data_IF_988029240701
#
_entry.id   IF_988029240701
#
_cell.length_a   1.000
_cell.length_b   1.000
_cell.length_c   1.000
_cell.angle_alpha   90.00
_cell.angle_beta   90.00
_cell.angle_gamma   90.00
#
_symmetry.space_group_name_H-M   'P 1'
#
loop_
_entity.id
_entity.type
_entity.pdbx_description
1 polymer ?
#
# COMPACT_ATOMS: atom_id res chain seq x y z
N UNK A 1 -13.87 9.91 -23.84
CA UNK A 1 -13.23 9.62 -22.68
C UNK A 1 -13.43 11.33 -22.18
N UNK A 2 -14.05 12.08 -22.30
CA UNK A 2 -13.69 13.71 -21.86
C UNK A 2 -15.49 14.09 -22.09
N UNK A 3 -16.41 14.98 -21.07
CA UNK A 3 -17.41 15.45 -21.27
C UNK A 3 -17.80 15.95 -19.73
N UNK A 4 -18.30 17.55 -19.16
CA UNK A 4 -18.54 17.51 -18.17
C UNK A 4 -18.83 16.65 -16.98
N UNK A 5 -19.87 16.24 -17.45
CA UNK A 5 -20.90 15.06 -16.97
C UNK A 5 -19.96 13.82 -16.28
N UNK A 6 -19.10 13.38 -17.06
CA UNK A 6 -17.90 12.75 -16.75
C UNK A 6 -16.82 12.87 -15.80
N UNK A 7 -16.10 14.19 -16.02
CA UNK A 7 -15.89 14.91 -15.23
C UNK A 7 -16.17 15.18 -13.82
N UNK A 8 -17.30 15.41 -13.74
CA UNK A 8 -18.36 15.73 -12.33
C UNK A 8 -18.36 14.70 -11.58
N UNK A 9 -18.56 13.16 -12.13
CA UNK A 9 -18.32 11.84 -11.66
C UNK A 9 -17.35 11.32 -11.61
N UNK A 10 -16.43 11.66 -12.05
CA UNK A 10 -14.85 11.55 -11.41
C UNK A 10 -14.35 12.53 -10.39
N UNK A 11 -15.29 13.57 -10.62
CA UNK A 11 -14.81 14.47 -9.05
C UNK A 11 -15.49 14.18 -8.20
N UNK A 12 -16.58 13.66 -8.22
CA UNK A 12 -17.32 13.30 -6.65
C UNK A 12 -17.38 12.22 -6.49
N UNK A 13 -16.65 11.02 -7.29
CA UNK A 13 -15.91 9.69 -6.65
C UNK A 13 -14.60 9.81 -6.07
N UNK A 14 -13.81 10.80 -6.45
CA UNK A 14 -12.98 11.19 -5.80
C UNK A 14 -13.06 11.79 -4.67
N UNK A 15 -13.76 13.04 -4.35
CA UNK A 15 -13.76 14.12 -3.46
C UNK A 15 -14.49 12.73 -2.51
N UNK A 16 -15.48 11.86 -2.59
CA UNK A 16 -16.45 11.14 -1.64
C UNK A 16 -15.35 9.58 -1.07
N UNK A 17 -14.03 9.76 -1.90
CA UNK A 17 -13.25 8.44 -1.83
C UNK A 17 -13.66 7.33 -2.00
N UNK A 18 -14.56 7.30 -3.53
CA UNK A 18 -15.46 5.91 -3.80
C UNK A 18 -14.27 5.28 -4.60
N UNK A 19 -13.51 5.95 -5.19
CA UNK A 19 -12.88 5.01 -6.48
C UNK A 19 -12.87 3.72 -6.49
N UNK A 20 -12.19 3.42 -5.33
CA UNK A 20 -12.00 2.29 -5.13
C UNK A 20 -13.30 0.75 -5.20
N UNK A 21 -14.53 1.49 -5.26
CA UNK A 21 -15.95 0.84 -5.93
C UNK A 21 -16.06 0.70 -7.14
N UNK A 22 -14.75 1.62 -8.31
CA UNK A 22 -15.78 1.96 -9.64
C UNK A 22 -14.47 1.83 -9.95
N UNK A 23 -13.86 0.34 -10.13
CA UNK A 23 -12.80 0.11 -11.53
C UNK A 23 -12.59 1.30 -12.15
N UNK A 24 -13.15 1.38 -13.26
CA UNK A 24 -13.00 2.48 -14.27
C UNK A 24 -12.46 3.72 -13.89
N UNK A 25 -13.05 4.37 -12.92
CA UNK A 25 -12.73 5.95 -12.46
C UNK A 25 -11.73 6.06 -11.38
N UNK A 26 -10.95 4.33 -10.87
CA UNK A 26 -10.24 4.45 -10.11
C UNK A 26 -8.86 4.62 -10.95
N UNK A 27 -8.72 3.88 -12.25
CA UNK A 27 -7.78 4.50 -12.83
C UNK A 27 -7.38 6.10 -13.64
N UNK A 28 -8.36 6.62 -14.07
CA UNK A 28 -8.66 7.63 -14.40
C UNK A 28 -7.76 9.15 -13.57
N UNK A 29 -7.79 8.52 -12.23
CA UNK A 29 -7.11 8.72 -11.38
C UNK A 29 -6.64 8.19 -10.48
N UNK A 30 -5.26 7.06 -11.01
CA UNK A 30 -4.84 6.06 -10.68
C UNK A 30 -3.69 7.06 -9.63
N UNK A 31 -3.76 8.21 -8.86
CA UNK A 31 -3.22 8.95 -7.64
C UNK A 31 -3.64 7.96 -6.65
N UNK A 32 -2.43 7.92 -5.28
CA UNK A 32 -2.68 7.21 -4.26
C UNK A 32 -4.28 7.29 -3.91
N UNK A 33 -4.93 7.78 -4.34
CA UNK A 33 -6.42 8.12 -3.77
C UNK A 33 -7.40 7.00 -3.99
N UNK A 34 -7.30 6.24 -4.76
CA UNK A 34 -8.33 4.87 -4.79
C UNK A 34 -7.66 3.73 -3.71
N UNK A 35 -6.56 3.85 -3.23
CA UNK A 35 -6.08 3.10 -2.01
C UNK A 35 -6.42 3.83 -0.17
N UNK A 36 -7.05 5.06 -0.36
CA UNK A 36 -7.36 5.93 0.34
C UNK A 36 -9.04 5.36 0.61
N UNK A 37 -9.53 5.56 -0.98
CA UNK A 37 -11.03 4.72 -0.66
C UNK A 37 -10.96 3.06 -0.58
N UNK A 38 -10.54 2.42 -0.40
CA UNK A 38 -10.05 1.01 0.21
C UNK A 38 -9.77 1.06 1.62
N UNK A 39 -9.11 2.14 2.15
CA UNK A 39 -8.44 2.25 2.88
C UNK A 39 -9.71 2.67 4.33
N UNK A 40 -10.72 3.53 3.86
CA UNK A 40 -11.94 3.91 4.15
C UNK A 40 -13.05 2.75 4.32
N UNK A 41 -12.61 1.89 3.60
CA UNK A 41 -13.43 0.93 3.85
C UNK A 41 -13.29 -0.05 4.78
N UNK A 42 -11.72 -0.52 4.65
CA UNK A 42 -11.22 -1.05 5.39
C UNK A 42 -11.07 -0.57 6.96
N UNK A 43 -11.03 0.45 7.36
CA UNK A 43 -11.47 1.53 8.70
C UNK A 43 -12.98 1.31 9.18
N UNK A 44 -13.68 0.62 8.10
CA UNK A 44 -15.23 0.89 8.52
C UNK A 44 -15.27 -0.80 9.20
N UNK A 45 -14.70 -1.87 8.68
CA UNK A 45 -15.12 -3.10 8.78
C UNK A 45 -14.01 -3.37 10.43
N UNK A 46 -12.81 -2.61 10.61
CA UNK A 46 -11.74 -2.97 11.50
C UNK A 46 -12.29 -3.14 12.94
N UNK A 47 -13.30 -2.28 13.07
CA UNK A 47 -13.66 -2.47 14.65
C UNK A 47 -14.79 -3.51 15.02
N UNK A 48 -15.52 -3.86 13.94
CA UNK A 48 -15.91 -5.63 13.94
C UNK A 48 -15.21 -6.75 14.31
N UNK A 49 -14.24 -6.36 13.44
CA UNK A 49 -13.20 -7.54 12.83
C UNK A 49 -12.21 -7.88 14.17
N UNK A 50 -11.97 -6.47 14.77
CA UNK A 50 -11.30 -5.83 15.97
C UNK A 50 -11.43 -7.09 17.21
N UNK A 51 -13.04 -6.81 17.16
CA UNK A 51 -13.90 -7.50 18.00
C UNK A 51 -13.46 -8.99 17.96
N UNK A 52 -13.92 -9.87 17.43
CA UNK A 52 -13.17 -11.52 16.72
C UNK A 52 -11.98 -11.63 17.15
N UNK A 53 -11.17 -10.62 16.43
CA UNK A 53 -9.75 -11.02 16.88
C UNK A 53 -9.19 -10.88 18.16
N UNK A 54 -9.86 -9.72 19.20
CA UNK A 54 -9.39 -9.94 20.19
C UNK A 54 -9.42 -11.02 21.12
N UNK A 55 -10.35 -12.01 20.82
CA UNK A 55 -11.28 -12.97 21.75
C UNK A 55 -10.19 -14.23 20.87
N UNK A 56 -9.20 -13.64 19.68
CA UNK A 56 -8.87 -15.37 19.66
C UNK A 56 -6.98 -15.64 20.35
N UNK A 57 -7.41 -16.95 20.15
CA UNK A 57 -6.07 -17.36 20.80
C UNK A 57 -4.78 -17.40 19.41
N UNK A 58 -3.86 -17.64 20.01
CA UNK A 58 -2.28 -17.68 19.01
C UNK A 58 -2.58 -18.66 17.94
N UNK A 59 -2.79 -19.33 18.43
CA UNK A 59 -3.05 -20.76 17.75
C UNK A 59 -4.52 -20.46 16.35
N UNK A 60 -5.21 -19.98 16.80
CA UNK A 60 -6.04 -19.30 15.99
C UNK A 60 -6.00 -18.24 14.76
N UNK A 61 -5.01 -16.99 15.80
CA UNK A 61 -4.87 -15.92 14.88
C UNK A 61 -3.64 -16.38 13.43
N UNK A 62 -2.53 -17.65 13.82
CA UNK A 62 -2.06 -18.24 13.00
C UNK A 62 -3.11 -18.59 12.12
N UNK A 63 -4.51 -19.00 12.27
CA UNK A 63 -5.17 -20.03 11.14
C UNK A 63 -5.43 -18.83 10.55
N UNK A 64 -6.38 -17.55 10.89
CA UNK A 64 -6.79 -16.32 10.86
C UNK A 64 -5.62 -16.18 9.62
N UNK A 65 -4.53 -15.77 9.57
CA UNK A 65 -3.56 -15.18 8.55
C UNK A 65 -3.45 -15.66 7.22
N UNK A 66 -3.30 -17.48 7.58
CA UNK A 66 -3.42 -18.32 6.56
C UNK A 66 -4.46 -18.22 5.99
N UNK A 67 -5.92 -18.21 6.60
CA UNK A 67 -6.99 -18.13 5.67
C UNK A 67 -7.14 -16.72 5.14
N UNK A 68 -6.59 -16.01 5.50
CA UNK A 68 -6.93 -14.47 5.05
C UNK A 68 -5.62 -14.38 3.57
N UNK A 69 -4.80 -14.99 3.79
CA UNK A 69 -4.05 -15.17 2.86
C UNK A 69 -4.11 -15.97 1.45
N UNK A 70 -4.83 -17.02 1.81
CA UNK A 70 -5.42 -18.35 0.97
C UNK A 70 -6.64 -17.17 0.16
N UNK A 71 -7.54 -16.46 1.22
CA UNK A 71 -8.81 -16.07 0.49
C UNK A 71 -8.32 -14.88 -0.89
N UNK A 72 -7.19 -13.86 -0.09
CA UNK A 72 -6.72 -12.92 -0.80
C UNK A 72 -5.87 -13.72 -2.44
N UNK A 73 -5.41 -14.82 -2.40
CA UNK A 73 -4.73 -15.54 -3.11
C UNK A 73 -5.90 -16.35 -4.37
N UNK A 74 -6.64 -17.06 -3.99
CA UNK A 74 -7.90 -17.46 -4.90
C UNK A 74 -8.18 -16.54 -5.85
N UNK A 75 -8.80 -15.04 -5.34
CA UNK A 75 -9.13 -14.43 -6.50
C UNK A 75 -8.40 -13.87 -7.45
N UNK A 76 -6.72 -13.85 -6.80
CA UNK A 76 -5.69 -13.42 -7.87
C UNK A 76 -5.33 -14.63 -8.66
N UNK A 77 -5.64 -16.32 -8.32
CA UNK A 77 -5.60 -17.27 -9.33
C UNK A 77 -6.16 -17.35 -9.76
N UNK A 78 -7.52 -17.17 -9.25
CA UNK A 78 -8.72 -16.75 -10.74
C UNK A 78 -8.56 -15.76 -11.88
N UNK A 79 -7.98 -14.33 -11.63
CA UNK A 79 -7.71 -13.40 -12.80
C UNK A 79 -6.57 -13.80 -13.17
N UNK A 80 -5.98 -14.77 -12.39
CA UNK A 80 -4.27 -15.08 -13.49
C UNK A 80 -4.52 -15.83 -14.67
N UNK A 81 -5.72 -16.72 -14.19
CA UNK A 81 -6.23 -18.52 -14.88
C UNK A 81 -7.17 -17.51 -15.93
N UNK A 82 -8.31 -16.64 -15.62
CA UNK A 82 -9.14 -16.40 -16.59
C UNK A 82 -8.44 -15.34 -17.43
N UNK A 83 -7.36 -14.30 -17.24
CA UNK A 83 -6.99 -14.03 -18.18
C UNK A 83 -5.48 -14.14 -18.87
N UNK A 84 -5.07 -15.39 -18.44
CA UNK A 84 -3.88 -16.52 -19.24
C UNK A 84 -2.43 -15.57 -18.77
N UNK A 85 -2.67 -14.38 -17.75
CA UNK A 85 -1.43 -13.68 -17.17
C UNK A 85 -0.72 -14.05 -16.26
N UNK A 86 0.00 -14.70 -16.37
CA UNK A 86 0.90 -15.44 -15.40
C UNK A 86 2.32 -15.29 -15.26
N UNK A 87 2.99 -13.98 -16.41
CA UNK A 87 4.44 -13.58 -16.55
C UNK A 87 4.36 -12.19 -15.73
N UNK A 88 5.73 -12.00 -15.25
CA UNK A 88 5.72 -10.26 -15.26
C UNK A 88 5.46 -8.93 -15.62
N UNK A 89 5.33 -9.73 -16.81
CA UNK A 89 4.56 -8.29 -18.04
C UNK A 89 3.28 -8.36 -18.05
N UNK A 90 2.45 -8.34 -17.06
CA UNK A 90 0.48 -7.77 -16.97
C UNK A 90 0.20 -6.84 -18.22
N UNK A 91 1.25 -5.76 -18.32
CA UNK A 91 1.01 -4.33 -18.89
C UNK A 91 1.57 -4.80 -20.47
N UNK A 92 2.43 -5.80 -20.82
CA UNK A 92 2.85 -6.28 -22.32
C UNK A 92 2.17 -7.13 -23.44
N UNK A 93 1.26 -7.52 -22.45
CA UNK A 93 -0.09 -8.64 -23.31
C UNK A 93 -0.54 -7.47 -24.33
N UNK A 94 -0.70 -7.91 -25.79
CA UNK A 94 -1.48 -7.13 -26.59
C UNK A 94 -2.74 -6.85 -26.55
N UNK A 95 -2.78 -5.37 -27.06
CA UNK A 95 -4.22 -5.07 -26.42
C UNK A 95 -5.63 -6.05 -27.39
N UNK A 96 -4.83 -7.10 -28.08
CA UNK A 96 -5.89 -7.68 -28.63
C UNK A 96 -5.69 -9.14 -27.76
N UNK A 97 -5.27 -8.89 -26.81
CA UNK A 97 -4.81 -10.42 -25.74
C UNK A 97 -5.16 -9.57 -24.46
N UNK A 98 -5.58 -8.50 -24.22
CA UNK A 98 -5.38 -8.17 -22.58
C UNK A 98 -6.92 -8.17 -22.59
N UNK A 99 -7.61 -9.48 -21.91
CA UNK A 99 -9.01 -9.54 -21.55
C UNK A 99 -9.40 -8.72 -20.68
N UNK A 100 -10.06 -7.75 -20.45
CA UNK A 100 -11.06 -7.57 -19.36
C UNK A 100 -9.92 -6.33 -18.57
N UNK A 101 -9.64 -5.38 -19.36
CA UNK A 101 -8.83 -4.19 -18.12
C UNK A 101 -9.74 -3.95 -16.58
N UNK A 102 -11.00 -3.62 -17.05
CA UNK A 102 -12.36 -3.85 -15.73
C UNK A 102 -11.87 -4.96 -14.46
N UNK A 103 -11.41 -6.41 -15.19
CA UNK A 103 -11.50 -7.08 -14.55
C UNK A 103 -9.69 -7.23 -13.38
N UNK A 104 -8.99 -6.55 -14.32
CA UNK A 104 -7.86 -5.83 -14.00
C UNK A 104 -7.98 -5.01 -12.30
N UNK A 105 -8.54 -4.02 -12.98
CA UNK A 105 -8.75 -2.77 -12.12
C UNK A 105 -9.53 -3.14 -11.02
N UNK A 106 -10.61 -4.59 -10.92
CA UNK A 106 -11.15 -4.54 -9.85
C UNK A 106 -10.81 -5.58 -9.03
N UNK A 107 -9.43 -6.17 -9.10
CA UNK A 107 -8.74 -7.03 -8.26
C UNK A 107 -7.27 -5.93 -7.89
N UNK A 108 -7.49 -4.86 -8.60
CA UNK A 108 -6.32 -4.34 -8.41
C UNK A 108 -6.69 -3.28 -7.08
N UNK A 109 -7.72 -2.62 -7.25
CA UNK A 109 -8.51 -1.68 -6.18
C UNK A 109 -9.41 -2.15 -5.72
N UNK A 110 -9.47 -3.51 -5.60
CA UNK A 110 -10.37 -4.35 -4.78
C UNK A 110 -10.66 -3.79 -3.25
N UNK A 111 -11.28 -2.93 -2.83
CA UNK A 111 -12.04 -2.49 -1.51
C UNK A 111 -12.30 -4.04 -0.37
N UNK A 112 -12.39 -5.10 -0.53
CA UNK A 112 -12.31 -6.15 -0.10
C UNK A 112 -10.99 -7.18 -0.09
N UNK A 113 -9.90 -6.73 -0.94
CA UNK A 113 -8.58 -6.91 -1.02
C UNK A 113 -8.01 -6.47 -0.20
N UNK A 114 -7.84 -5.11 -0.54
CA UNK A 114 -7.06 -4.28 0.56
C UNK A 114 -8.02 -4.52 1.95
N UNK A 115 -9.09 -4.27 2.40
CA UNK A 115 -9.46 -5.06 3.50
C UNK A 115 -8.50 -6.38 4.50
N UNK A 116 -8.68 -7.16 3.13
CA UNK A 116 -8.12 -8.49 3.57
C UNK A 116 -6.65 -8.40 3.93
N UNK A 117 -5.75 -7.46 3.60
CA UNK A 117 -4.12 -7.09 3.72
C UNK A 117 -3.78 -6.38 4.98
N UNK A 118 -5.18 -5.43 5.34
CA UNK A 118 -5.04 -4.57 6.69
C UNK A 118 -5.54 -5.48 7.45
N UNK A 119 -6.73 -6.57 7.75
CA UNK A 119 -7.14 -7.48 8.50
C UNK A 119 -5.90 -8.42 9.34
N UNK A 120 -4.89 -9.02 7.90
CA UNK A 120 -3.55 -9.73 7.73
C UNK A 120 -2.62 -8.92 8.72
N UNK A 121 -2.77 -7.29 8.93
CA UNK A 121 -1.86 -6.47 9.65
C UNK A 121 -2.51 -6.32 11.20
N UNK A 122 -3.59 -6.46 11.06
CA UNK A 122 -4.14 -6.77 12.45
C UNK A 122 -3.98 -7.81 13.37
N UNK A 123 -3.96 -8.79 12.48
CA UNK A 123 -3.73 -10.34 13.04
C UNK A 123 -2.65 -10.37 13.83
N UNK A 124 -1.29 -9.85 12.95
CA UNK A 124 0.09 -9.52 13.40
C UNK A 124 0.30 -9.16 14.27
N UNK A 125 -0.22 -8.00 14.60
CA UNK A 125 -0.46 -6.94 15.67
C UNK A 125 -0.95 -7.64 17.23
N UNK A 126 -1.91 -8.71 16.51
CA UNK A 126 -2.70 -9.16 17.85
C UNK A 126 -1.86 -10.10 18.24
N UNK A 127 -1.18 -10.60 17.24
CA UNK A 127 0.26 -12.14 17.44
C UNK A 127 0.54 -11.39 18.40
N UNK A 128 1.77 -10.00 18.61
CA UNK A 128 2.59 -9.98 19.21
C UNK A 128 2.19 -9.45 20.54
N UNK A 129 1.10 -8.82 20.70
CA UNK A 129 0.27 -8.58 21.94
C UNK A 129 0.00 -9.59 22.93
N UNK A 130 -0.23 -10.32 22.30
CA UNK A 130 -0.17 -11.84 23.19
C UNK A 130 1.11 -12.35 23.41
N UNK A 131 2.27 -11.77 23.14
CA UNK A 131 3.89 -12.70 23.33
C UNK A 131 4.03 -12.10 24.66
N UNK A 132 4.76 -13.29 25.35
CA UNK A 132 5.47 -13.49 26.42
C UNK A 132 6.53 -13.06 26.12
N UNK A 133 7.53 -12.45 26.92
CA UNK A 133 8.72 -12.35 26.58
C UNK A 133 10.01 -13.31 26.60
N UNK A 134 9.39 -14.60 26.57
CA UNK A 134 10.23 -15.64 26.03
C UNK A 134 9.94 -15.97 24.34
N UNK A 135 8.87 -15.27 23.83
CA UNK A 135 8.86 -15.50 22.43
C UNK A 135 9.38 -14.03 21.46
N UNK A 136 9.66 -13.14 22.53
CA UNK A 136 10.81 -11.93 22.25
C UNK A 136 11.94 -12.29 22.29
N UNK A 137 13.00 -12.63 23.27
CA UNK A 137 13.56 -13.52 23.31
C UNK A 137 14.26 -14.63 22.35
N UNK A 138 13.11 -15.52 21.52
CA UNK A 138 13.53 -16.61 21.10
C UNK A 138 13.01 -16.53 19.59
N UNK A 139 12.90 -14.26 19.10
CA UNK A 139 12.21 -14.27 17.95
C UNK A 139 13.68 -14.76 16.74
N UNK A 140 13.58 -15.52 16.01
CA UNK A 140 14.52 -15.86 14.78
C UNK A 140 14.81 -14.02 14.15
N UNK A 141 15.82 -13.94 13.60
CA UNK A 141 15.99 -12.44 12.78
C UNK A 141 15.30 -12.31 11.77
N UNK A 142 14.79 -10.81 11.78
CA UNK A 142 14.33 -10.05 10.43
C UNK A 142 15.00 -10.27 9.73
N UNK A 143 15.88 -9.89 9.21
CA UNK A 143 16.59 -10.32 8.12
C UNK A 143 16.32 -11.29 7.09
N UNK A 144 15.58 -12.55 7.87
CA UNK A 144 15.32 -13.70 6.43
C UNK A 144 14.22 -13.55 5.78
N UNK A 145 13.56 -12.54 5.92
CA UNK A 145 11.93 -12.15 5.16
C UNK A 145 12.04 -11.08 4.49
N UNK A 146 13.37 -10.22 5.23
CA UNK A 146 13.50 -9.13 4.69
C UNK A 146 14.40 -9.55 3.25
N UNK A 147 14.91 -10.25 2.89
CA UNK A 147 16.77 -10.99 2.08
C UNK A 147 15.60 -11.77 1.58
N UNK A 148 14.43 -12.31 1.85
CA UNK A 148 13.67 -12.85 1.06
C UNK A 148 12.96 -12.07 -0.22
N UNK A 149 12.46 -11.01 0.32
CA UNK A 149 11.47 -9.90 -0.28
C UNK A 149 12.34 -9.15 -1.62
N UNK A 150 13.60 -8.98 -1.48
CA UNK A 150 14.73 -8.48 -2.09
C UNK A 150 14.73 -9.64 -3.01
N UNK A 151 15.06 -10.78 -2.89
CA UNK A 151 15.37 -11.81 -3.60
C UNK A 151 14.28 -12.14 -4.45
N UNK A 152 12.90 -12.01 -3.88
CA UNK A 152 12.16 -12.44 -5.16
C UNK A 152 11.96 -11.19 -6.46
N UNK A 153 12.01 -9.85 -5.29
CA UNK A 153 12.27 -8.70 -6.23
C UNK A 153 13.35 -8.92 -8.34
N UNK A 154 14.50 -9.49 -7.34
CA UNK A 154 15.99 -9.22 -8.31
C UNK A 154 15.61 -10.84 -9.13
N UNK A 155 15.26 -11.93 -9.02
CA UNK A 155 14.63 -12.81 -9.18
C UNK A 155 13.65 -12.64 -10.31
N UNK A 156 12.85 -12.34 -9.89
CA UNK A 156 11.50 -11.63 -10.69
C UNK A 156 12.41 -10.29 -12.16
N UNK A 157 12.99 -9.84 -12.00
CA UNK A 157 13.56 -8.60 -12.69
C UNK A 157 14.99 -9.77 -13.24
N UNK A 158 15.16 -10.54 -13.04
CA UNK A 158 16.32 -11.36 -13.58
C UNK A 158 15.06 -12.57 -14.91
N UNK A 159 14.13 -12.30 -14.82
CA UNK A 159 12.96 -13.50 -15.63
C UNK A 159 12.99 -15.11 -15.09
N UNK A 160 14.02 -15.18 -13.68
CA UNK A 160 13.75 -16.39 -13.23
C UNK A 160 12.86 -17.01 -12.46
N UNK A 161 11.92 -16.23 -11.90
CA UNK A 161 10.15 -16.46 -11.22
C UNK A 161 9.78 -15.55 -12.55
N UNK A 162 8.58 -16.38 -13.43
CA UNK A 162 7.51 -16.24 -14.20
C UNK A 162 6.37 -15.96 -13.47
N UNK A 163 6.04 -15.06 -12.25
CA UNK A 163 4.83 -15.00 -11.61
C UNK A 163 4.44 -13.38 -11.98
N UNK A 164 3.06 -13.00 -12.18
CA UNK A 164 2.61 -11.86 -12.14
C UNK A 164 2.44 -11.49 -10.89
N UNK A 165 2.21 -9.75 -11.01
CA UNK A 165 2.87 -8.75 -9.88
C UNK A 165 1.48 -9.34 -8.86
N UNK A 166 0.18 -9.26 -9.18
CA UNK A 166 -0.81 -9.75 -8.31
C UNK A 166 -0.17 -11.10 -7.26
N UNK A 167 0.33 -11.30 -8.20
CA UNK A 167 0.19 -13.26 -7.35
C UNK A 167 1.83 -12.83 -6.43
N UNK A 168 2.64 -12.33 -6.74
CA UNK A 168 4.01 -12.25 -6.12
C UNK A 168 3.67 -11.25 -4.82
N UNK A 169 3.10 -10.26 -4.45
CA UNK A 169 2.67 -9.63 -3.77
C UNK A 169 1.94 -10.48 -2.68
N UNK A 170 1.04 -11.55 -3.34
CA UNK A 170 -0.20 -12.24 -2.11
C UNK A 170 0.28 -13.20 -1.73
N UNK A 171 1.04 -13.84 -2.48
CA UNK A 171 1.59 -15.51 -2.65
C UNK A 171 3.22 -15.29 -1.08
N UNK A 172 3.83 -14.33 -1.62
CA UNK A 172 4.91 -13.84 -1.22
C UNK A 172 5.30 -12.94 -0.34
N UNK A 173 4.85 -11.64 -1.20
CA UNK A 173 5.35 -10.44 -1.05
C UNK A 173 4.62 -9.76 0.85
N UNK A 174 3.77 -10.27 0.90
CA UNK A 174 2.55 -10.14 1.92
C UNK A 174 3.08 -10.70 2.57
N UNK A 175 2.69 -12.02 2.63
CA UNK A 175 3.12 -13.10 3.88
C UNK A 175 4.61 -12.78 4.91
N UNK A 176 5.49 -12.52 3.88
CA UNK A 176 6.79 -12.10 4.01
C UNK A 176 7.18 -11.10 4.82
N UNK A 177 6.37 -9.74 4.27
CA UNK A 177 5.81 -8.56 5.20
C UNK A 177 5.75 -8.44 6.48
N UNK A 178 4.59 -9.72 6.76
CA UNK A 178 3.87 -9.95 8.12
C UNK A 178 4.81 -10.51 8.96
N UNK A 179 5.45 -11.53 8.15
CA UNK A 179 6.67 -11.96 9.80
C UNK A 179 7.78 -11.29 9.43
N UNK A 180 8.10 -10.78 8.88
CA UNK A 180 9.73 -9.66 9.27
C UNK A 180 8.88 -8.81 9.92
N UNK A 181 7.15 -7.95 10.12
CA UNK A 181 6.98 -6.82 11.41
C UNK A 181 6.62 -7.68 12.43
N UNK A 182 6.12 -8.64 12.03
CA UNK A 182 6.32 -9.58 13.63
C UNK A 182 7.63 -9.85 14.59
N UNK A 183 8.77 -9.90 13.53
CA UNK A 183 9.95 -10.32 13.81
C UNK A 183 10.70 -8.58 14.37
N UNK A 184 11.14 -7.57 13.63
CA UNK A 184 11.37 -6.66 13.87
C UNK A 184 10.39 -6.37 14.95
N UNK A 185 9.57 -6.28 15.53
CA UNK A 185 8.85 -6.03 16.38
C UNK A 185 9.13 -6.33 18.13
N UNK A 186 8.79 -8.05 17.71
CA UNK A 186 9.71 -8.68 18.96
C UNK A 186 11.36 -8.84 19.29
N UNK A 187 12.24 -7.76 17.98
CA UNK A 187 13.34 -7.84 18.48
C UNK A 187 13.79 -6.47 19.21
N UNK A 188 12.63 -5.60 18.66
CA UNK A 188 12.71 -4.15 19.15
C UNK A 188 12.23 -3.83 20.39
N UNK A 189 11.43 -5.02 21.30
CA UNK A 189 10.83 -4.77 22.22
C UNK A 189 12.07 -5.87 23.44
N UNK A 190 12.77 -7.12 22.67
CA UNK A 190 13.76 -7.40 23.15
C UNK A 190 14.78 -7.34 24.20
N UNK A 191 15.52 -7.53 24.81
CA UNK A 191 16.76 -7.44 25.89
C UNK A 191 17.84 -6.83 24.83
N UNK A 192 18.10 -5.90 24.98
CA UNK A 192 18.84 -5.63 24.07
C UNK A 192 18.48 -4.98 22.48
N UNK A 193 17.34 -4.57 22.63
CA UNK A 193 16.59 -4.78 20.89
C UNK A 193 17.14 -3.15 20.33
N UNK A 194 17.27 -2.32 21.18
CA UNK A 194 17.62 -1.20 20.93
C UNK A 194 18.95 -1.14 20.42
N UNK A 195 20.15 -1.85 20.59
CA UNK A 195 21.19 -1.92 19.95
C UNK A 195 21.90 -3.05 18.59
N UNK A 196 20.87 -3.75 18.88
CA UNK A 196 20.45 -4.59 17.31
C UNK A 196 20.31 -4.04 15.93
N UNK A 197 21.19 -3.79 15.27
CA UNK A 197 21.54 -2.95 13.86
C UNK A 197 19.72 -2.58 13.21
N UNK A 198 19.08 -3.91 12.97
CA UNK A 198 17.85 -3.55 12.25
C UNK A 198 16.84 -2.68 12.78
N UNK A 199 16.48 -2.35 13.94
CA UNK A 199 15.91 -1.89 14.70
C UNK A 199 16.20 -0.19 15.20
N UNK A 200 17.95 -0.25 15.03
CA UNK A 200 18.44 0.62 15.50
C UNK A 200 18.38 1.90 14.19
N UNK A 201 18.47 1.19 12.74
CA UNK A 201 18.59 1.91 11.62
C UNK A 201 16.58 2.33 11.04
N UNK A 202 16.47 1.72 11.36
CA UNK A 202 15.22 1.97 11.31
C UNK A 202 14.59 2.87 12.34
N UNK A 203 14.90 3.26 13.46
CA UNK A 203 14.92 4.27 14.10
C UNK A 203 15.70 5.35 14.05
N UNK A 204 16.48 5.70 12.94
CA UNK A 204 17.19 6.30 12.44
C UNK A 204 16.26 8.05 12.30
N UNK A 205 16.36 9.08 13.13
CA UNK A 205 15.76 10.33 12.57
C UNK A 205 15.48 10.45 11.09
N UNK A 206 16.27 10.41 10.08
CA UNK A 206 16.03 10.47 9.04
C UNK A 206 14.88 9.57 8.16
N UNK A 207 14.97 8.37 8.78
CA UNK A 207 14.03 7.32 8.05
C UNK A 207 12.67 7.57 8.85
N UNK A 208 12.63 7.57 10.73
CA UNK A 208 11.63 8.30 11.30
C UNK A 208 10.67 9.54 10.17
N UNK A 209 11.81 10.31 9.91
CA UNK A 209 10.76 11.28 9.37
C UNK A 209 10.49 10.98 8.05
N UNK A 210 11.41 10.75 7.12
CA UNK A 210 10.46 9.90 6.24
C UNK A 210 9.19 9.10 5.87
N UNK A 211 9.50 8.23 7.23
CA UNK A 211 8.54 7.68 7.81
C UNK A 211 6.88 8.29 7.76
N UNK A 212 7.48 9.40 8.71
CA UNK A 212 6.02 10.38 9.21
C UNK A 212 5.61 11.24 7.83
N UNK A 213 6.33 11.18 7.23
CA UNK A 213 5.75 12.05 5.61
C UNK A 213 5.47 10.91 4.71
N UNK A 214 5.41 9.79 4.62
CA UNK A 214 5.11 8.89 4.02
C UNK A 214 3.72 8.83 2.98
N UNK A 215 2.85 9.00 3.97
CA UNK A 215 1.47 9.49 3.33
C UNK A 215 1.47 10.37 2.72
N UNK A 216 1.52 11.76 2.85
CA UNK A 216 1.98 13.29 2.44
C UNK A 216 2.61 12.73 0.86
N UNK A 217 3.65 12.22 0.58
CA UNK A 217 4.71 11.80 -0.35
C UNK A 217 3.66 10.76 -1.16
N UNK A 218 2.67 9.98 -0.52
CA UNK A 218 1.87 8.92 -1.33
C UNK A 218 0.91 9.54 -2.21
N UNK A 219 0.30 10.76 -1.17
CA UNK A 219 -0.44 11.76 -1.86
C UNK A 219 -0.35 12.85 -3.06
N UNK A 220 1.01 12.93 -3.01
CA UNK A 220 1.43 14.89 -3.99
C UNK A 220 2.50 14.01 -5.52
N UNK A 221 2.97 13.01 -5.06
CA UNK A 221 3.51 12.10 -5.99
C UNK A 221 2.99 11.99 -7.23
N UNK A 222 2.02 11.50 -7.18
CA UNK A 222 1.07 11.00 -8.50
C UNK A 222 0.55 12.30 -9.19
N UNK A 223 0.03 13.37 -8.52
CA UNK A 223 -0.36 14.66 -8.91
C UNK A 223 0.81 15.12 -9.58
N UNK A 224 1.78 15.51 -9.15
CA UNK A 224 3.24 16.47 -9.38
C UNK A 224 3.92 15.41 -10.97
N UNK A 225 3.76 14.32 -10.87
CA UNK A 225 4.39 13.13 -11.91
C UNK A 225 3.49 13.63 -12.98
N UNK A 226 1.96 13.11 -12.62
CA UNK A 226 1.00 13.88 -14.18
C UNK A 226 1.56 14.84 -14.66
N UNK A 227 1.19 16.41 -13.87
CA UNK A 227 1.61 17.59 -14.50
C UNK A 227 2.60 17.85 -15.18
N UNK A 228 4.05 16.85 -14.50
CA UNK A 228 5.54 16.95 -14.81
C UNK A 228 5.91 16.05 -15.96
N UNK A 229 5.66 15.29 -16.03
CA UNK A 229 5.77 13.62 -16.89
C UNK A 229 4.41 13.35 -17.66
N UNK A 230 3.12 13.48 -17.72
CA UNK A 230 2.14 13.15 -18.44
C UNK A 230 2.47 13.32 -19.73
N UNK A 231 2.83 12.95 -20.55
CA UNK A 231 3.04 13.83 -21.98
C UNK A 231 1.68 14.64 -22.59
N UNK A 232 0.52 13.85 -22.16
CA UNK A 232 -0.70 15.11 -22.66
C UNK A 232 -1.26 16.49 -22.14
N UNK A 233 -0.51 16.23 -20.83
CA UNK A 233 -0.54 17.25 -19.51
C UNK A 233 0.49 18.66 -20.13
N UNK A 234 1.63 17.67 -19.71
CA UNK A 234 3.19 18.36 -19.26
C UNK A 234 2.95 19.21 -21.09
N UNK A 235 2.53 18.38 -22.15
CA UNK A 235 2.53 19.44 -23.75
C UNK A 235 2.03 20.27 -23.68
N UNK A 236 0.82 20.21 -22.77
CA UNK A 236 0.06 21.73 -22.51
C UNK A 236 0.05 22.84 -22.11
N UNK A 237 0.54 22.08 -20.93
CA UNK A 237 1.30 23.42 -19.85
C UNK A 237 2.80 24.25 -20.10
N UNK A 238 3.46 23.05 -20.71
CA UNK A 238 4.87 23.25 -20.40
C UNK A 238 5.40 23.09 -22.46
N UNK A 239 4.88 22.79 -23.12
CA UNK A 239 5.03 22.42 -24.66
C UNK A 239 5.74 21.21 -24.60
N UNK A 240 6.35 20.52 -23.53
CA UNK A 240 6.66 19.23 -23.75
C UNK A 240 7.06 18.65 -22.39
N UNK A 241 7.73 16.82 -22.05
CA UNK A 241 7.57 16.89 -21.31
C UNK A 241 9.43 17.03 -20.66
N UNK A 242 8.82 17.34 -19.07
CA UNK A 242 10.60 17.20 -18.34
C UNK A 242 11.21 16.42 -18.41
N UNK A 243 10.77 14.90 -18.43
CA UNK A 243 11.82 13.50 -19.02
C UNK A 243 12.37 14.16 -19.97
N UNK A 244 13.99 14.43 -20.27
CA UNK A 244 14.51 14.05 -21.39
C UNK A 244 15.56 12.32 -21.02
N UNK A 245 15.50 11.62 -21.09
CA UNK A 245 16.15 10.48 -21.37
C UNK A 245 16.51 10.63 -22.05
N UNK A 246 17.97 11.42 -22.75
CA UNK A 246 19.59 10.95 -23.95
C UNK A 246 20.54 10.51 -23.39
N UNK A 247 21.16 9.70 -23.63
CA UNK A 247 22.05 8.56 -24.01
C UNK A 247 22.65 7.78 -23.05
N UNK A 248 22.28 8.24 -21.63
CA UNK A 248 22.49 7.66 -20.06
C UNK A 248 21.37 6.74 -19.62
N UNK A 249 20.27 6.73 -19.78
CA UNK A 249 19.11 6.57 -19.63
C UNK A 249 18.65 6.70 -18.44
N UNK A 250 19.60 8.16 -17.99
CA UNK A 250 19.25 8.50 -16.39
C UNK A 250 18.16 9.62 -16.77
N UNK A 251 17.27 10.20 -16.55
CA UNK A 251 16.06 11.23 -16.41
C UNK A 251 16.72 11.99 -15.28
N UNK A 252 17.78 13.12 -15.07
CA UNK A 252 18.49 13.76 -13.85
C UNK A 252 17.08 14.92 -13.67
N UNK A 253 15.99 15.27 -14.57
CA UNK A 253 14.95 15.92 -13.81
C UNK A 253 14.10 14.73 -12.43
N UNK A 254 14.60 13.14 -12.84
CA UNK A 254 13.87 12.56 -11.75
C UNK A 254 14.37 13.33 -10.41
N UNK A 255 15.59 13.63 -10.19
CA UNK A 255 15.99 14.16 -8.79
C UNK A 255 15.13 15.52 -8.56
N UNK A 256 15.30 16.31 -9.40
CA UNK A 256 14.50 17.67 -9.12
C UNK A 256 12.82 17.41 -8.68
N UNK A 257 12.43 16.34 -9.49
CA UNK A 257 10.85 16.13 -9.27
C UNK A 257 10.74 15.30 -8.00
N UNK A 258 11.77 14.62 -7.58
CA UNK A 258 11.93 14.05 -6.28
C UNK A 258 12.01 15.25 -5.00
N UNK A 259 12.79 15.91 -5.24
CA UNK A 259 12.72 16.99 -4.35
C UNK A 259 11.63 17.78 -4.25
N UNK A 260 11.18 17.93 -5.38
CA UNK A 260 9.68 18.88 -5.13
C UNK A 260 8.39 17.76 -4.79
N UNK A 261 8.50 16.85 -4.89
CA UNK A 261 7.54 15.81 -4.15
C UNK A 261 8.02 15.94 -2.45
N UNK A 262 9.19 15.63 -2.25
CA UNK A 262 9.33 15.97 -0.58
C UNK A 262 9.43 17.25 -0.47
N UNK A 263 9.30 18.10 -0.42
CA UNK A 263 8.98 19.56 -0.22
C UNK A 263 7.56 19.53 -0.54
N UNK A 264 6.77 19.40 -1.19
CA UNK A 264 5.32 19.63 -0.87
C UNK A 264 4.19 18.79 -0.13
N UNK A 265 5.35 17.25 0.10
CA UNK A 265 5.17 16.22 1.34
C UNK A 265 5.36 16.91 2.56
N UNK A 266 6.58 18.14 2.80
CA UNK A 266 6.67 18.27 3.80
C UNK A 266 5.89 19.57 4.44
N UNK A 267 5.39 20.24 3.36
CA UNK A 267 4.87 21.53 3.15
C UNK A 267 3.22 21.20 3.46
N UNK A 268 2.43 19.77 3.06
CA UNK A 268 1.44 19.33 3.42
C UNK A 268 1.55 18.75 4.54
N UNK A 269 1.98 18.05 5.52
CA UNK A 269 2.29 17.57 6.73
C UNK A 269 2.23 18.84 7.66
N UNK A 270 2.69 19.83 7.34
CA UNK A 270 3.40 21.03 8.59
C UNK A 270 2.14 21.73 8.51
N UNK A 271 1.30 22.06 7.66
CA UNK A 271 0.51 22.90 7.20
C UNK A 271 -1.11 23.01 7.08
N UNK A 272 -1.26 21.15 7.31
CA UNK A 272 -2.29 20.36 6.70
C UNK A 272 -2.14 19.38 7.97
N UNK A 273 -1.93 18.40 7.82
CA UNK A 273 -2.07 17.08 8.59
C UNK A 273 -1.64 17.62 10.16
N UNK A 274 -0.59 18.58 10.60
CA UNK A 274 0.15 19.00 11.58
C UNK A 274 -1.02 19.86 12.59
N UNK A 275 -1.78 20.59 11.39
CA UNK A 275 -2.76 21.59 12.35
C UNK A 275 -3.81 20.99 13.05
N UNK A 276 -4.02 22.19 14.20
CA UNK A 276 -5.00 21.59 15.24
C UNK A 276 -6.25 21.62 14.86
N UNK A 277 -7.16 22.41 13.67
CA UNK A 277 -8.13 21.70 13.19
C UNK A 277 -8.29 20.26 12.26
N UNK A 278 -7.62 19.75 11.58
CA UNK A 278 -7.17 18.13 11.70
C UNK A 278 -7.14 17.68 12.59
N UNK A 279 -6.63 17.65 13.36
CA UNK A 279 -6.20 17.11 14.72
C UNK A 279 -7.38 16.86 15.63
N UNK A 280 -8.34 17.74 15.48
CA UNK A 280 -9.69 17.94 16.64
C UNK A 280 -10.72 17.19 15.63
N UNK A 281 -10.58 17.12 14.04
CA UNK A 281 -11.97 17.02 13.68
C UNK A 281 -11.48 15.28 13.83
N UNK A 282 -10.27 14.50 13.49
CA UNK A 282 -9.68 13.35 13.49
C UNK A 282 -10.30 12.96 15.25
N UNK A 283 -10.04 13.38 15.95
CA UNK A 283 -10.32 13.05 16.86
C UNK A 283 -11.91 12.76 17.45
N UNK A 284 -12.58 13.72 16.79
CA UNK A 284 -14.28 13.74 16.71
C UNK A 284 -15.04 13.23 16.53
N UNK A 285 -14.28 12.35 14.83
CA UNK A 285 -15.19 11.29 14.00
C UNK A 285 -14.16 9.99 14.91
N UNK A 286 -13.26 9.60 15.40
CA UNK A 286 -13.06 8.63 16.42
C UNK A 286 -13.71 8.35 17.20
N UNK A 287 -14.08 9.34 18.28
CA UNK A 287 -15.04 9.54 18.78
C UNK A 287 -16.23 9.04 18.83
N UNK A 288 -17.01 9.57 17.78
CA UNK A 288 -17.97 9.64 16.88
C UNK A 288 -18.36 8.19 16.65
N UNK A 289 -17.52 7.40 15.84
CA UNK A 289 -17.28 6.07 15.64
C UNK A 289 -17.54 4.85 16.67
N UNK A 290 -16.65 5.19 17.40
CA UNK A 290 -16.30 4.60 18.91
C UNK A 290 -17.89 4.32 19.75
N UNK A 291 -18.88 5.65 19.72
CA UNK A 291 -19.84 5.54 20.67
C UNK A 291 -20.69 5.24 19.50
N UNK A 292 -20.88 5.01 18.54
CA UNK A 292 -21.79 4.25 17.44
C UNK A 292 -21.47 2.24 17.71
N UNK A 293 -20.38 2.18 17.80
CA UNK A 293 -19.78 0.96 17.61
C UNK A 293 -20.54 0.14 19.31
N UNK A 294 -19.89 0.97 20.26
CA UNK A 294 -20.07 1.15 21.54
C UNK A 294 -21.68 0.85 22.69
N UNK A 295 -22.17 1.78 21.78
CA UNK A 295 -24.05 1.72 22.68
C UNK A 295 -24.74 1.30 21.65
#
# INVERSE_FOLDING_TARGET
FSGPLVALWHGFVSVTMLQGWFPASAEMWNAPTWFLSAYVFSLWVLPYALRVLAGQRKAELRRTLVFLTLLSLVVKIGYSYDLNSWDIMEGTLNAKTHPNYMLFNSVRFSPFGAASEVLMGAVACRLVMLDKAEDAANTSSPLGPLVAMFAIITLRAAGVIALNDMMVRTAFFIPLFVVFLIRIHRQSVSPGGDQKILPKVLCMPLLSFLGGISFPIFIVHGPIGQVLYKKAVATKLFGGTFSNPHDVGIDYFFFVYWAIVLLAAVGLQKCFVDSERVKRASAAFGTAITKALTG
#
